data_IF_578998466515
#
_entry.id   IF_578998466515
#
_cell.length_a   1.000
_cell.length_b   1.000
_cell.length_c   1.000
_cell.angle_alpha   90.00
_cell.angle_beta   90.00
_cell.angle_gamma   90.00
#
_symmetry.space_group_name_H-M   'P 1'
#
loop_
_entity.id
_entity.type
_entity.pdbx_description
1 polymer ?
#
# COMPACT_ATOMS: atom_id res chain seq x y z
N UNK A 1 -21.31 -2.23 2.59
CA UNK A 1 -20.21 -1.27 3.14
C UNK A 1 -18.82 -1.51 4.20
N UNK A 2 -18.41 -2.13 3.33
CA UNK A 2 -16.93 -2.44 4.02
C UNK A 2 -16.03 -1.56 3.91
N UNK A 3 -16.40 -0.63 2.32
CA UNK A 3 -15.15 -0.03 2.42
C UNK A 3 -14.61 1.07 3.07
N UNK A 4 -15.55 1.51 3.92
CA UNK A 4 -15.50 2.67 4.92
C UNK A 4 -14.82 1.95 6.42
N UNK A 5 -14.54 0.82 6.29
CA UNK A 5 -14.23 0.31 7.21
C UNK A 5 -12.30 0.03 7.12
N UNK A 6 -11.96 0.00 6.45
CA UNK A 6 -10.17 -0.41 6.18
C UNK A 6 -10.08 1.10 6.52
N UNK A 7 -10.40 2.32 6.37
CA UNK A 7 -10.35 3.51 6.62
C UNK A 7 -9.95 4.12 8.02
N UNK A 8 -10.64 3.19 8.81
CA UNK A 8 -10.16 3.41 10.39
C UNK A 8 -9.11 3.02 11.13
N UNK A 9 -8.60 1.40 10.58
CA UNK A 9 -7.50 0.83 10.32
C UNK A 9 -6.15 1.26 9.90
N UNK A 10 -6.03 1.99 9.01
CA UNK A 10 -5.12 3.00 8.34
C UNK A 10 -5.10 4.47 8.98
N UNK A 11 -5.81 5.08 9.96
CA UNK A 11 -5.64 6.31 10.41
C UNK A 11 -5.87 5.97 11.44
N UNK A 12 -5.84 5.11 12.66
CA UNK A 12 -5.31 5.40 13.68
C UNK A 12 -4.32 4.25 14.33
N UNK A 13 -3.70 3.68 13.42
CA UNK A 13 -2.04 2.83 13.23
C UNK A 13 -1.39 4.08 13.90
N UNK A 14 -0.27 4.08 14.55
CA UNK A 14 0.60 4.73 14.51
C UNK A 14 0.18 6.34 15.12
N UNK A 15 -1.18 5.98 15.80
CA UNK A 15 -1.87 7.40 16.35
C UNK A 15 -1.40 7.65 18.03
N UNK A 16 -1.72 9.16 18.49
CA UNK A 16 -1.19 8.84 20.15
C UNK A 16 -3.01 9.37 20.01
N UNK A 17 -3.54 8.89 21.05
CA UNK A 17 -4.68 9.14 21.86
C UNK A 17 -4.29 9.50 23.03
N UNK A 18 -5.00 10.68 23.43
CA UNK A 18 -6.39 10.96 24.65
C UNK A 18 -6.86 9.96 24.86
N UNK A 19 -6.72 9.59 26.54
CA UNK A 19 -8.12 8.74 27.19
C UNK A 19 -8.29 9.38 28.55
N UNK A 20 -9.84 9.39 28.58
CA UNK A 20 -10.10 10.28 30.00
C UNK A 20 -11.31 9.27 30.56
N UNK A 21 -11.36 8.93 31.96
CA UNK A 21 -12.81 7.85 31.98
C UNK A 21 -14.01 8.64 32.19
N UNK A 22 -15.18 8.07 32.26
CA UNK A 22 -16.37 8.83 32.60
C UNK A 22 -16.35 9.01 34.31
N UNK A 23 -16.00 10.01 34.88
CA UNK A 23 -16.07 10.73 35.84
C UNK A 23 -16.93 11.94 35.60
N UNK A 24 -17.85 12.29 36.58
CA UNK A 24 -18.18 13.72 36.61
C UNK A 24 -17.18 15.34 37.24
N UNK A 25 -15.92 14.64 37.44
CA UNK A 25 -15.19 15.45 37.84
C UNK A 25 -13.96 15.86 36.45
N UNK A 26 -14.26 17.25 36.56
CA UNK A 26 -13.58 17.94 35.65
C UNK A 26 -11.93 18.24 36.39
N UNK A 27 -11.34 17.33 37.15
CA UNK A 27 -9.55 17.46 37.73
C UNK A 27 -9.63 16.22 37.65
N UNK A 28 -10.04 15.41 36.28
CA UNK A 28 -9.09 14.09 36.37
C UNK A 28 -8.20 14.37 34.51
N UNK A 29 -6.99 14.27 35.50
CA UNK A 29 -5.53 14.39 34.20
C UNK A 29 -5.75 13.30 32.92
N UNK A 30 -5.65 13.28 31.77
CA UNK A 30 -5.98 12.65 30.96
C UNK A 30 -4.83 11.75 30.38
N UNK A 31 -4.91 10.25 30.12
CA UNK A 31 -3.22 9.84 29.70
C UNK A 31 -3.30 9.73 28.21
N UNK A 32 -2.24 9.95 27.71
CA UNK A 32 -1.53 9.89 26.56
C UNK A 32 -1.13 8.46 26.36
N UNK A 33 -1.87 8.01 25.00
CA UNK A 33 -1.04 6.54 24.68
C UNK A 33 -0.92 6.60 23.24
N UNK A 34 -0.79 5.95 23.09
CA UNK A 34 0.04 5.02 21.56
C UNK A 34 -0.89 4.10 20.96
N UNK A 35 -1.61 3.54 20.37
CA UNK A 35 -2.26 2.77 19.28
C UNK A 35 -1.20 1.94 19.18
N UNK A 36 -0.91 0.77 19.53
CA UNK A 36 0.08 -0.57 18.58
C UNK A 36 -0.84 -1.38 17.83
N UNK A 37 -2.12 -1.26 18.36
CA UNK A 37 -2.86 -2.37 16.68
C UNK A 37 -4.44 -1.90 17.00
N UNK A 38 -5.05 -2.22 15.85
CA UNK A 38 -6.57 -2.38 15.78
C UNK A 38 -6.73 -4.09 14.86
N UNK A 39 -7.68 -4.87 15.89
CA UNK A 39 -7.81 -6.04 15.17
C UNK A 39 -9.43 -6.02 15.03
N UNK A 40 -10.18 -6.54 14.21
CA UNK A 40 -11.74 -6.90 13.74
C UNK A 40 -11.71 -8.06 14.19
N UNK A 41 -12.53 -7.79 15.30
CA UNK A 41 -13.46 -9.29 15.53
C UNK A 41 -15.11 -9.35 14.71
N UNK A 42 -14.19 -10.24 13.79
CA UNK A 42 -15.78 -10.08 12.56
C UNK A 42 -16.81 -11.05 13.68
N UNK A 43 -16.53 -12.00 14.25
CA UNK A 43 -17.47 -12.86 15.24
C UNK A 43 -18.77 -12.28 15.67
N UNK A 44 -18.30 -10.96 16.31
CA UNK A 44 -19.07 -9.92 17.23
C UNK A 44 -19.05 -8.36 16.29
N UNK A 45 -19.26 -8.19 15.41
CA UNK A 45 -18.31 -6.52 14.70
C UNK A 45 -18.16 -5.75 15.59
N UNK A 46 -17.23 -6.56 16.38
CA UNK A 46 -16.45 -5.13 17.15
C UNK A 46 -15.41 -5.09 16.78
N UNK A 47 -14.20 -3.76 16.93
CA UNK A 47 -13.18 -3.39 16.99
C UNK A 47 -12.43 -3.50 17.89
N UNK A 48 -11.33 -4.28 18.42
CA UNK A 48 -10.66 -4.71 19.64
C UNK A 48 -9.08 -3.70 19.00
N UNK A 49 -8.93 -2.93 19.97
CA UNK A 49 -7.99 -1.65 20.20
C UNK A 49 -7.12 -2.08 20.94
N UNK A 50 -5.24 -2.19 20.50
CA UNK A 50 -4.62 -2.88 21.37
C UNK A 50 -3.59 -1.21 21.45
N UNK A 51 -3.80 -1.00 22.87
CA UNK A 51 -3.13 0.12 23.23
C UNK A 51 -2.34 0.07 24.54
N UNK A 52 -0.71 0.86 23.90
CA UNK A 52 0.33 1.04 24.76
C UNK A 52 0.63 2.25 25.64
N UNK A 53 0.67 2.18 27.03
CA UNK A 53 1.10 2.87 28.35
C UNK A 53 2.90 2.79 28.12
N UNK A 54 2.88 4.42 28.15
CA UNK A 54 4.15 4.36 28.70
C UNK A 54 4.14 5.65 30.03
N UNK A 55 4.89 4.63 31.01
CA UNK A 55 4.88 4.90 32.29
C UNK A 55 5.95 4.82 32.84
N UNK A 56 6.51 6.11 33.43
CA UNK A 56 8.25 5.71 34.25
C UNK A 56 7.96 5.05 35.44
N UNK A 57 9.01 4.58 35.67
CA UNK A 57 8.82 3.28 36.89
C UNK A 57 9.11 4.39 38.31
N UNK A 58 7.97 4.00 38.76
CA UNK A 58 7.65 4.58 40.44
C UNK A 58 6.41 6.01 40.10
N UNK A 59 5.83 6.18 39.15
CA UNK A 59 5.06 7.31 38.66
C UNK A 59 3.82 7.57 39.54
N UNK A 60 3.30 8.04 40.34
CA UNK A 60 2.09 7.85 40.86
C UNK A 60 0.77 7.65 39.79
N UNK A 61 1.38 8.30 38.22
CA UNK A 61 0.39 7.74 37.17
C UNK A 61 -0.14 6.72 37.17
N UNK A 62 0.96 5.44 36.80
CA UNK A 62 0.72 4.50 37.04
C UNK A 62 -0.21 3.83 37.88
N UNK A 63 0.07 4.20 39.37
CA UNK A 63 -0.92 3.87 40.29
C UNK A 63 -2.02 4.07 40.19
N UNK A 64 -2.31 5.44 39.51
CA UNK A 64 -3.68 5.39 38.79
C UNK A 64 -4.63 4.93 37.98
N UNK A 65 -3.44 4.59 36.91
CA UNK A 65 -3.94 3.75 35.44
C UNK A 65 -4.34 2.46 35.77
N UNK A 66 -3.75 2.06 37.27
CA UNK A 66 -4.02 0.47 37.30
C UNK A 66 -5.16 0.59 38.51
N UNK A 67 -5.76 1.56 38.77
CA UNK A 67 -7.12 1.75 40.13
C UNK A 67 -8.31 2.18 38.87
N UNK A 68 -7.64 2.85 37.68
CA UNK A 68 -8.82 3.41 36.72
C UNK A 68 -9.36 2.40 35.88
N UNK A 69 -7.86 1.67 35.15
CA UNK A 69 -8.46 0.70 34.03
C UNK A 69 -8.81 -0.93 34.61
N UNK A 70 -9.76 -1.14 34.62
CA UNK A 70 -10.65 -2.45 35.28
C UNK A 70 -11.73 -2.71 34.23
N UNK A 71 -11.89 -4.22 34.46
CA UNK A 71 -12.52 -4.99 33.23
C UNK A 71 -13.78 -3.97 33.12
N UNK A 72 -14.03 -3.89 31.80
CA UNK A 72 -15.45 -3.35 31.35
C UNK A 72 -15.73 -1.79 31.79
N UNK A 73 -14.74 -1.48 32.33
CA UNK A 73 -14.66 0.28 32.54
C UNK A 73 -15.06 0.74 31.43
N UNK A 74 -15.82 2.06 30.84
CA UNK A 74 -15.83 3.21 30.03
C UNK A 74 -14.81 4.15 29.95
N UNK A 75 -14.83 4.55 28.83
CA UNK A 75 -13.42 5.22 28.79
C UNK A 75 -13.71 6.14 27.25
N UNK A 76 -13.98 8.07 27.30
CA UNK A 76 -13.50 8.50 26.39
C UNK A 76 -11.88 8.29 25.58
N UNK A 77 -11.96 8.65 24.63
CA UNK A 77 -10.87 8.33 23.56
C UNK A 77 -10.88 9.89 22.46
N UNK A 78 -10.16 10.28 22.67
CA UNK A 78 -9.85 11.37 21.72
C UNK A 78 -8.28 11.60 21.11
N UNK A 79 -8.41 11.62 19.28
CA UNK A 79 -7.39 11.32 18.74
C UNK A 79 -6.53 12.60 18.63
N UNK A 80 -5.33 12.83 19.04
CA UNK A 80 -4.41 13.63 18.96
C UNK A 80 -3.93 13.71 17.51
N UNK A 81 -2.59 13.09 16.86
CA UNK A 81 -2.25 13.48 15.90
C UNK A 81 -1.49 11.72 15.32
N UNK A 82 -1.10 11.55 14.42
CA UNK A 82 -0.26 10.79 13.59
C UNK A 82 1.19 11.10 14.14
N UNK A 83 1.89 9.88 14.64
CA UNK A 83 3.24 10.17 15.36
C UNK A 83 3.97 9.51 13.55
N UNK A 84 3.72 8.78 13.37
CA UNK A 84 4.49 8.19 12.08
C UNK A 84 5.47 8.91 10.96
N UNK A 85 5.53 10.40 10.72
CA UNK A 85 6.66 11.41 10.78
C UNK A 85 7.62 11.39 11.56
N UNK A 86 7.10 11.37 12.95
CA UNK A 86 8.21 11.64 13.72
C UNK A 86 9.22 10.24 13.95
N UNK A 87 8.05 9.25 14.02
CA UNK A 87 8.94 7.75 13.75
C UNK A 87 10.11 7.52 12.59
N UNK A 88 9.45 8.47 11.70
CA UNK A 88 10.44 7.93 10.61
C UNK A 88 11.71 8.66 10.48
N UNK A 89 11.55 10.14 10.94
CA UNK A 89 12.90 10.75 11.17
C UNK A 89 13.75 10.57 12.93
N UNK A 90 13.21 10.07 13.49
CA UNK A 90 13.95 9.44 14.61
C UNK A 90 14.34 8.43 14.02
N UNK A 91 13.79 7.35 13.31
CA UNK A 91 14.24 6.07 12.73
C UNK A 91 15.86 6.45 11.67
N UNK A 92 15.51 7.48 10.75
CA UNK A 92 16.59 7.89 9.96
C UNK A 92 17.49 8.65 10.44
N UNK A 93 17.76 9.11 11.66
CA UNK A 93 18.98 9.43 12.88
C UNK A 93 19.46 8.47 13.77
N UNK A 94 18.52 7.11 14.26
CA UNK A 94 19.37 6.23 14.61
C UNK A 94 19.99 5.53 13.71
N UNK A 95 20.07 6.01 12.50
CA UNK A 95 20.73 4.28 11.38
C UNK A 95 21.47 5.53 10.67
N UNK A 96 21.71 6.77 11.41
CA UNK A 96 22.23 8.11 10.65
C UNK A 96 23.83 7.52 10.29
N UNK A 97 24.43 6.55 11.18
CA UNK A 97 25.98 6.13 10.97
C UNK A 97 26.03 5.25 9.71
N UNK A 98 25.19 4.60 9.00
CA UNK A 98 24.94 4.00 7.94
C UNK A 98 24.90 4.25 6.73
N UNK A 99 24.43 5.81 7.00
CA UNK A 99 23.83 6.60 5.80
C UNK A 99 25.20 7.01 5.32
N UNK A 100 25.27 6.29 3.62
CA UNK A 100 27.06 6.44 2.90
C UNK A 100 26.61 8.08 2.72
N UNK A 101 25.73 9.15 2.62
CA UNK A 101 25.90 10.25 2.22
C UNK A 101 26.18 11.18 3.53
N UNK A 102 26.54 10.47 5.24
CA UNK A 102 26.72 10.93 6.24
C UNK A 102 27.72 12.10 6.34
N UNK A 103 28.96 11.67 6.08
CA UNK A 103 30.19 12.62 5.40
C UNK A 103 30.21 13.75 4.82
N UNK A 104 29.28 13.79 3.63
CA UNK A 104 28.82 14.83 2.94
C UNK A 104 27.78 16.28 3.47
N UNK A 105 27.01 15.21 4.22
CA UNK A 105 25.74 16.20 4.98
C UNK A 105 26.20 16.75 6.54
N UNK A 106 27.78 16.00 6.93
CA UNK A 106 28.35 16.94 8.17
C UNK A 106 29.02 17.80 7.73
N UNK A 107 29.39 17.53 6.18
CA UNK A 107 31.07 18.45 6.04
C UNK A 107 30.95 19.00 4.74
N UNK A 108 29.35 19.65 4.05
CA UNK A 108 29.27 19.79 3.04
C UNK A 108 30.15 20.93 1.85
N UNK A 109 31.33 21.68 2.67
CA UNK A 109 32.24 22.34 2.26
C UNK A 109 33.38 21.75 1.54
N UNK A 110 33.66 20.23 2.01
CA UNK A 110 35.03 19.70 1.75
C UNK A 110 35.11 19.07 0.34
N UNK A 111 33.32 18.49 0.09
CA UNK A 111 33.41 17.93 -0.90
C UNK A 111 33.37 18.36 -2.06
N UNK A 112 32.69 19.86 -2.52
CA UNK A 112 32.89 20.84 -3.84
C UNK A 112 34.33 21.02 -4.28
N UNK A 113 35.22 20.81 -3.67
CA UNK A 113 36.38 21.25 -4.29
C UNK A 113 37.18 20.48 -5.51
N UNK A 114 36.20 19.33 -5.96
CA UNK A 114 36.99 18.87 -7.56
C UNK A 114 36.62 20.09 -8.63
N UNK A 115 37.93 20.59 -8.71
CA UNK A 115 37.50 21.26 -10.43
C UNK A 115 36.55 21.03 -11.45
N UNK A 116 35.90 22.03 -11.70
CA UNK A 116 34.88 22.06 -13.41
C UNK A 116 35.90 21.43 -14.27
N UNK A 117 35.65 19.72 -14.12
CA UNK A 117 36.44 19.31 -15.34
C UNK A 117 35.08 19.72 -16.44
N UNK A 118 35.60 20.55 -17.60
CA UNK A 118 34.83 20.80 -18.86
C UNK A 118 33.74 19.78 -18.88
N UNK A 119 32.30 20.44 -18.38
CA UNK A 119 31.19 19.83 -18.76
C UNK A 119 30.91 18.85 -19.93
N UNK A 120 31.05 17.85 -19.84
CA UNK A 120 30.91 17.38 -21.58
C UNK A 120 29.59 16.19 -21.57
N UNK A 121 28.44 16.30 -22.20
CA UNK A 121 27.55 15.32 -22.89
C UNK A 121 28.01 14.16 -23.71
N UNK A 122 29.07 14.44 -23.97
CA UNK A 122 29.89 13.36 -24.87
C UNK A 122 29.62 12.22 -24.89
N UNK A 123 29.29 11.89 -23.12
CA UNK A 123 29.05 10.30 -22.51
C UNK A 123 27.92 9.64 -23.11
N UNK A 124 26.80 10.83 -23.35
CA UNK A 124 25.36 10.40 -24.35
C UNK A 124 25.79 10.12 -25.44
N UNK A 125 25.12 9.25 -26.07
CA UNK A 125 25.08 9.53 -27.36
C UNK A 125 24.85 10.45 -28.26
N UNK A 126 25.22 10.66 -29.56
CA UNK A 126 25.24 11.87 -30.68
C UNK A 126 23.37 12.41 -30.15
N UNK A 127 22.50 10.96 -30.70
CA UNK A 127 21.00 11.76 -30.81
C UNK A 127 20.40 12.36 -29.63
N UNK A 128 20.77 11.87 -28.55
CA UNK A 128 20.30 12.16 -27.63
C UNK A 128 20.91 13.61 -26.93
N UNK A 129 22.04 13.80 -26.81
CA UNK A 129 23.03 14.93 -27.48
C UNK A 129 22.24 15.91 -28.07
N UNK A 130 22.11 16.25 -29.30
CA UNK A 130 21.34 17.09 -29.90
C UNK A 130 19.88 17.15 -29.55
N UNK A 131 19.45 15.97 -29.16
CA UNK A 131 18.02 16.57 -28.42
C UNK A 131 17.78 17.34 -27.56
N UNK A 132 18.93 17.25 -26.53
CA UNK A 132 18.86 17.93 -25.00
C UNK A 132 19.32 19.36 -25.47
N UNK A 133 20.66 19.68 -26.67
CA UNK A 133 20.85 20.75 -26.95
C UNK A 133 19.86 21.52 -27.25
N UNK A 134 18.92 21.19 -28.41
CA UNK A 134 18.08 21.59 -29.05
C UNK A 134 16.71 22.09 -28.35
N UNK A 135 16.68 21.61 -27.40
CA UNK A 135 15.22 21.81 -25.94
C UNK A 135 15.79 22.32 -24.59
N UNK A 136 16.53 22.85 -24.85
CA UNK A 136 17.08 22.73 -23.16
C UNK A 136 17.96 24.19 -22.80
N UNK A 137 18.23 25.16 -22.51
CA UNK A 137 19.24 26.16 -22.35
C UNK A 137 20.35 26.01 -21.51
N UNK A 138 21.35 26.99 -21.67
CA UNK A 138 23.01 26.45 -21.14
C UNK A 138 22.40 26.34 -19.65
N UNK A 139 21.99 27.28 -18.89
CA UNK A 139 21.75 26.08 -17.77
C UNK A 139 20.91 25.60 -17.09
N UNK A 140 20.06 24.93 -17.87
CA UNK A 140 19.99 23.19 -17.66
C UNK A 140 20.56 22.51 -18.30
N UNK A 141 21.18 23.22 -19.25
CA UNK A 141 22.40 21.62 -19.84
C UNK A 141 23.26 21.22 -18.62
N UNK A 142 23.94 22.70 -17.98
CA UNK A 142 25.00 22.58 -17.25
C UNK A 142 24.28 21.55 -16.39
N UNK A 143 23.24 21.70 -15.49
CA UNK A 143 22.61 21.05 -14.66
C UNK A 143 22.58 19.89 -15.04
N UNK A 144 21.95 19.27 -16.10
CA UNK A 144 22.02 17.98 -16.30
C UNK A 144 22.78 17.19 -16.81
N UNK A 145 24.08 18.25 -17.67
CA UNK A 145 25.47 17.72 -17.42
C UNK A 145 26.29 17.46 -15.99
N UNK A 146 26.01 18.18 -15.49
CA UNK A 146 26.78 17.77 -13.53
C UNK A 146 25.80 16.71 -13.06
N UNK A 147 24.88 16.65 -13.65
CA UNK A 147 23.82 15.50 -12.29
C UNK A 147 24.38 14.15 -12.88
N UNK A 148 24.66 13.90 -14.27
CA UNK A 148 24.77 12.66 -15.42
C UNK A 148 26.27 12.66 -15.28
N UNK A 149 26.87 13.57 -14.53
CA UNK A 149 28.37 13.42 -14.55
C UNK A 149 29.34 13.08 -13.54
N UNK A 150 30.48 13.26 -13.34
CA UNK A 150 31.34 12.20 -13.65
C UNK A 150 31.23 11.43 -11.98
N UNK A 151 30.91 10.21 -11.84
CA UNK A 151 31.15 9.51 -10.98
C UNK A 151 32.55 9.28 -10.81
N UNK A 152 33.61 9.64 -9.35
CA UNK A 152 34.57 9.43 -8.83
C UNK A 152 35.01 8.67 -8.55
N UNK A 153 35.61 6.74 -9.49
CA UNK A 153 35.55 5.92 -9.03
C UNK A 153 35.97 5.31 -7.41
N UNK A 154 36.97 6.75 -6.99
CA UNK A 154 37.38 7.04 -5.68
C UNK A 154 36.00 7.31 -4.68
N UNK A 155 34.59 7.59 -4.80
CA UNK A 155 33.52 7.83 -4.08
C UNK A 155 32.72 6.80 -4.32
N UNK A 156 31.93 6.22 -2.92
CA UNK A 156 31.09 5.67 -3.20
C UNK A 156 29.63 6.18 -3.38
N UNK A 157 29.66 7.31 -3.06
CA UNK A 157 28.76 8.52 -3.36
C UNK A 157 28.50 9.65 -3.75
N UNK A 158 27.67 10.57 -5.04
CA UNK A 158 27.65 11.24 -5.04
C UNK A 158 26.44 12.17 -5.00
N UNK A 159 26.64 13.78 -4.84
CA UNK A 159 25.49 14.28 -4.60
C UNK A 159 25.56 15.85 -5.32
N UNK A 160 24.43 15.72 -6.14
CA UNK A 160 24.19 17.35 -6.91
C UNK A 160 23.57 17.84 -6.52
N UNK A 161 23.41 19.34 -6.09
CA UNK A 161 22.44 20.34 -6.14
C UNK A 161 22.12 21.26 -7.32
N UNK A 162 20.49 21.12 -7.72
CA UNK A 162 20.13 22.00 -8.80
C UNK A 162 19.09 22.80 -8.33
N UNK A 163 19.67 24.31 -8.31
CA UNK A 163 18.96 25.44 -7.87
C UNK A 163 18.04 25.87 -8.96
N UNK A 164 16.66 26.52 -8.94
CA UNK A 164 16.34 26.99 -10.28
C UNK A 164 14.79 27.92 -9.60
N UNK A 165 15.07 29.17 -9.55
CA UNK A 165 13.64 30.07 -9.26
C UNK A 165 12.71 29.69 -9.87
N UNK A 166 11.53 29.96 -9.37
CA UNK A 166 10.26 29.73 -9.64
C UNK A 166 10.03 29.80 -11.46
N UNK A 167 9.15 29.10 -11.99
CA UNK A 167 9.21 29.41 -13.51
C UNK A 167 10.50 28.95 -14.46
N UNK A 168 11.64 28.44 -14.06
CA UNK A 168 12.90 28.04 -14.82
C UNK A 168 13.07 26.88 -15.19
N UNK A 169 11.89 26.23 -15.20
CA UNK A 169 11.83 24.72 -15.83
C UNK A 169 12.23 23.46 -14.89
N UNK A 170 12.48 23.67 -13.13
CA UNK A 170 13.00 22.34 -12.50
C UNK A 170 12.42 20.82 -13.06
N UNK A 171 10.85 21.38 -13.00
CA UNK A 171 10.55 19.68 -13.48
C UNK A 171 11.31 19.07 -14.84
N UNK A 172 11.19 20.07 -15.69
CA UNK A 172 11.50 19.83 -16.96
C UNK A 172 13.49 19.29 -17.15
N UNK A 173 13.73 19.96 -16.42
CA UNK A 173 15.09 19.46 -16.22
C UNK A 173 15.81 18.07 -15.56
N UNK A 174 14.21 17.75 -14.71
CA UNK A 174 14.07 16.47 -14.01
C UNK A 174 13.79 15.62 -14.83
N UNK A 175 13.29 15.41 -15.62
CA UNK A 175 12.89 14.51 -16.85
C UNK A 175 14.11 14.17 -17.75
N UNK A 176 14.61 15.35 -18.13
CA UNK A 176 16.04 15.35 -18.92
C UNK A 176 17.24 14.43 -17.91
N UNK A 177 17.57 14.76 -16.99
CA UNK A 177 18.33 13.79 -16.03
C UNK A 177 17.84 12.56 -15.74
N UNK A 178 16.58 12.13 -15.62
CA UNK A 178 16.10 10.61 -15.50
C UNK A 178 16.33 9.88 -16.83
N UNK A 179 15.90 10.61 -18.21
CA UNK A 179 16.62 10.59 -19.59
C UNK A 179 17.91 10.03 -19.66
N UNK A 180 18.73 10.67 -19.31
CA UNK A 180 20.43 10.92 -19.32
C UNK A 180 21.05 9.64 -18.18
N UNK A 181 20.50 9.98 -16.93
CA UNK A 181 20.78 8.19 -16.30
C UNK A 181 20.37 6.78 -16.42
N UNK A 182 18.91 6.65 -17.56
CA UNK A 182 18.91 5.82 -17.44
C UNK A 182 19.44 5.26 -19.30
N UNK A 183 19.93 6.36 -20.54
CA UNK A 183 20.61 6.10 -21.26
C UNK A 183 21.83 5.29 -20.83
N UNK A 184 22.82 6.30 -19.88
CA UNK A 184 23.96 5.51 -19.42
C UNK A 184 23.90 4.21 -18.39
N UNK A 185 23.07 4.23 -18.04
CA UNK A 185 22.68 3.06 -17.15
C UNK A 185 22.44 1.69 -18.26
N UNK A 186 22.02 1.91 -19.08
CA UNK A 186 21.52 0.90 -20.58
C UNK A 186 23.26 1.01 -21.35
N UNK A 187 23.98 1.92 -21.24
CA UNK A 187 25.37 2.31 -22.29
C UNK A 187 26.74 1.24 -21.52
N UNK A 188 26.24 1.39 -19.65
CA UNK A 188 27.79 0.73 -19.28
C UNK A 188 27.79 -0.56 -19.57
N UNK A 189 26.67 -1.52 -20.21
CA UNK A 189 26.24 -2.93 -20.30
C UNK A 189 26.63 -3.40 -21.80
N UNK A 190 26.58 -3.00 -22.89
CA UNK A 190 27.15 -3.40 -23.99
C UNK A 190 28.66 -3.29 -24.33
N UNK A 191 29.95 -4.25 -24.11
CA UNK A 191 30.64 -4.27 -24.96
C UNK A 191 30.57 -4.37 -26.40
N UNK A 192 31.28 -2.91 -27.21
CA UNK A 192 31.45 -2.72 -28.72
C UNK A 192 30.54 -4.41 -29.54
N UNK A 193 29.46 -4.46 -29.79
CA UNK A 193 28.92 -4.83 -31.17
C UNK A 193 27.86 -4.74 -31.59
N UNK A 194 27.99 -4.70 -32.85
CA UNK A 194 26.61 -4.76 -33.86
C UNK A 194 25.37 -3.77 -33.80
N UNK A 195 25.57 -2.58 -34.46
CA UNK A 195 24.06 -2.57 -35.12
C UNK A 195 23.23 -3.01 -35.50
N UNK A 196 22.20 -3.05 -35.29
CA UNK A 196 21.10 -3.89 -35.09
C UNK A 196 19.63 -2.61 -35.28
N UNK A 197 19.26 -2.16 -36.35
CA UNK A 197 17.64 -1.68 -36.46
C UNK A 197 16.95 -2.06 -35.90
N UNK A 198 15.63 -1.93 -34.56
CA UNK A 198 14.42 -2.02 -35.11
C UNK A 198 13.49 -1.13 -35.86
N UNK A 199 12.64 -1.74 -36.59
CA UNK A 199 11.91 -0.88 -37.64
C UNK A 199 11.20 -0.37 -36.92
N UNK A 200 11.50 1.29 -37.84
CA UNK A 200 10.40 2.08 -37.41
C UNK A 200 8.99 1.86 -37.23
N UNK A 201 7.93 2.33 -36.12
CA UNK A 201 7.14 2.70 -36.10
C UNK A 201 6.62 3.90 -35.11
N UNK A 202 6.03 4.78 -36.54
CA UNK A 202 6.04 6.46 -36.36
C UNK A 202 4.33 6.02 -35.02
N UNK A 203 4.54 6.66 -33.72
CA UNK A 203 3.69 6.80 -33.54
C UNK A 203 3.46 8.40 -33.38
N UNK A 204 2.07 8.44 -34.35
CA UNK A 204 2.03 10.35 -34.53
C UNK A 204 1.25 10.37 -33.05
N UNK A 205 1.74 11.52 -32.49
CA UNK A 205 1.10 11.82 -31.12
C UNK A 205 -0.13 13.04 -31.68
N UNK A 206 -1.77 12.51 -31.17
CA UNK A 206 -2.70 13.01 -31.50
C UNK A 206 -3.13 13.17 -29.49
N UNK A 207 -3.55 14.77 -29.67
CA UNK A 207 -3.68 14.68 -27.92
C UNK A 207 -5.27 14.88 -28.43
N UNK A 208 -5.58 13.19 -27.96
CA UNK A 208 -7.29 13.13 -27.31
C UNK A 208 -7.33 13.22 -25.92
N UNK A 209 -8.07 13.95 -25.71
CA UNK A 209 -8.96 13.54 -24.17
C UNK A 209 -9.17 11.78 -24.26
N UNK A 210 -8.62 11.09 -23.54
CA UNK A 210 -8.70 9.44 -23.56
C UNK A 210 -9.80 9.53 -22.04
N UNK A 211 -10.64 8.12 -22.07
CA UNK A 211 -11.74 7.64 -21.24
C UNK A 211 -10.60 7.29 -20.02
N UNK A 212 -10.65 6.97 -18.88
CA UNK A 212 -9.76 6.42 -17.68
C UNK A 212 -9.32 5.13 -18.01
N UNK A 213 -10.22 4.39 -18.58
CA UNK A 213 -10.23 2.72 -18.87
C UNK A 213 -9.23 2.59 -20.00
N UNK A 214 -9.19 3.56 -20.98
CA UNK A 214 -8.34 2.93 -21.96
C UNK A 214 -7.17 3.67 -21.89
N UNK A 215 -7.07 4.78 -20.90
CA UNK A 215 -5.44 5.12 -20.18
C UNK A 215 -4.70 4.24 -19.55
N UNK A 216 -5.67 3.20 -18.20
CA UNK A 216 -5.36 2.16 -17.31
C UNK A 216 -4.63 1.27 -18.80
N UNK A 217 -5.23 1.05 -19.68
CA UNK A 217 -5.25 -0.33 -20.85
C UNK A 217 -4.13 0.29 -21.51
N UNK A 218 -3.45 1.11 -21.78
CA UNK A 218 -2.67 1.95 -22.34
C UNK A 218 -1.14 1.59 -21.43
N UNK A 219 -0.97 2.37 -20.18
CA UNK A 219 -0.46 2.21 -18.87
C UNK A 219 -0.24 0.24 -19.17
N UNK A 220 -1.17 -0.13 -19.06
CA UNK A 220 -0.74 -1.52 -18.91
C UNK A 220 -0.12 -1.87 -20.14
N UNK A 221 -0.51 -2.13 -21.63
CA UNK A 221 -0.02 -2.25 -22.53
C UNK A 221 1.71 -1.80 -22.53
N UNK A 222 1.55 -0.56 -22.04
CA UNK A 222 3.13 0.24 -22.28
C UNK A 222 3.93 -0.60 -21.66
N UNK A 223 3.47 -0.56 -20.08
CA UNK A 223 4.20 -1.45 -18.85
C UNK A 223 4.52 -3.39 -19.30
N UNK A 224 3.85 -3.86 -19.93
CA UNK A 224 4.28 -5.43 -21.07
C UNK A 224 4.64 -5.08 -21.55
N UNK A 225 4.61 -4.40 -22.46
CA UNK A 225 5.80 -4.27 -23.83
C UNK A 225 7.06 -3.63 -23.21
N UNK A 226 7.15 -2.84 -21.84
CA UNK A 226 8.67 -2.60 -21.28
C UNK A 226 9.02 -3.88 -21.13
N UNK A 227 7.86 -4.98 -20.47
CA UNK A 227 8.35 -5.94 -19.65
C UNK A 227 8.75 -7.31 -20.96
N UNK A 228 8.25 -6.93 -21.96
CA UNK A 228 8.42 -7.79 -23.06
C UNK A 228 9.93 -7.44 -23.76
N UNK A 229 10.20 -6.81 -24.01
CA UNK A 229 11.20 -6.13 -24.39
C UNK A 229 12.89 -6.69 -23.60
N UNK A 230 12.31 -6.48 -22.23
CA UNK A 230 12.74 -6.68 -21.01
C UNK A 230 13.18 -7.76 -21.14
N UNK A 231 12.18 -8.83 -20.97
CA UNK A 231 12.48 -10.30 -20.79
C UNK A 231 13.10 -10.84 -22.40
N UNK A 232 13.00 -10.36 -23.83
CA UNK A 232 13.47 -10.57 -24.67
C UNK A 232 15.23 -10.08 -24.94
N UNK A 233 15.42 -9.29 -24.23
CA UNK A 233 16.41 -8.36 -23.50
C UNK A 233 17.47 -9.27 -22.74
N UNK A 234 16.80 -10.29 -21.61
CA UNK A 234 17.46 -11.08 -20.81
C UNK A 234 17.43 -12.47 -21.34
N UNK A 235 16.91 -12.83 -22.45
CA UNK A 235 16.60 -14.16 -22.86
C UNK A 235 17.73 -14.15 -24.03
N UNK A 236 17.91 -12.99 -24.73
CA UNK A 236 19.28 -13.07 -25.37
C UNK A 236 21.20 -12.82 -24.37
N UNK A 237 20.64 -12.96 -23.05
CA UNK A 237 22.21 -12.36 -22.07
C UNK A 237 22.45 -13.20 -21.15
N UNK A 238 21.77 -14.42 -21.87
CA UNK A 238 21.54 -16.10 -20.94
C UNK A 238 23.34 -16.79 -20.23
N UNK A 239 24.13 -15.83 -20.88
CA UNK A 239 25.46 -16.48 -20.82
C UNK A 239 26.31 -16.02 -19.71
N UNK A 240 26.30 -15.08 -19.19
CA UNK A 240 26.36 -13.95 -18.29
C UNK A 240 25.66 -13.45 -17.07
N UNK A 241 25.95 -13.02 -15.60
CA UNK A 241 25.64 -13.18 -14.39
C UNK A 241 24.43 -11.62 -14.47
N UNK A 242 23.21 -11.50 -13.95
CA UNK A 242 22.44 -10.40 -13.89
C UNK A 242 22.42 -9.01 -14.62
N UNK A 243 21.81 -8.94 -15.72
CA UNK A 243 21.68 -7.73 -15.80
C UNK A 243 20.93 -6.98 -15.34
N UNK A 244 21.37 -6.04 -14.52
CA UNK A 244 20.63 -4.98 -13.86
C UNK A 244 19.84 -3.76 -14.23
N UNK A 245 18.72 -3.36 -14.55
CA UNK A 245 18.06 -2.14 -14.95
C UNK A 245 18.59 -1.09 -14.49
N UNK A 246 19.04 0.34 -15.01
CA UNK A 246 19.17 1.19 -14.26
C UNK A 246 17.45 1.84 -13.96
N UNK A 247 17.48 1.88 -12.30
CA UNK A 247 16.79 1.78 -11.53
C UNK A 247 16.70 3.32 -10.95
N UNK A 248 15.49 4.02 -11.00
CA UNK A 248 15.36 5.24 -10.79
C UNK A 248 14.53 5.52 -9.70
N UNK A 249 14.60 5.96 -8.24
CA UNK A 249 13.55 6.59 -7.25
C UNK A 249 13.80 8.22 -7.56
N UNK A 250 12.55 8.74 -7.68
CA UNK A 250 12.00 9.57 -7.98
C UNK A 250 11.14 10.07 -6.67
N UNK A 251 11.58 11.19 -5.46
CA UNK A 251 10.38 11.84 -4.64
C UNK A 251 10.42 13.20 -4.55
N UNK A 252 9.04 13.68 -4.03
CA UNK A 252 8.70 14.95 -4.21
C UNK A 252 8.15 14.96 -2.92
N UNK A 253 8.21 16.49 -1.92
CA UNK A 253 7.48 17.23 -1.19
C UNK A 253 5.72 16.31 -0.93
N UNK A 254 4.91 17.18 -2.24
CA UNK A 254 3.72 17.40 -2.55
C UNK A 254 3.43 15.62 -3.27
N UNK A 255 2.22 14.81 -3.07
CA UNK A 255 0.82 14.97 -3.80
C UNK A 255 0.79 15.07 -5.45
N UNK A 256 0.53 16.27 -5.84
CA UNK A 256 0.18 17.33 -6.79
C UNK A 256 1.41 17.09 -7.93
N UNK A 257 2.83 17.56 -6.74
CA UNK A 257 4.45 17.47 -7.63
C UNK A 257 4.80 16.30 -8.27
N UNK A 258 4.00 15.04 -7.20
CA UNK A 258 4.51 13.16 -7.56
C UNK A 258 3.64 13.32 -9.09
N UNK A 259 2.05 13.76 -8.92
CA UNK A 259 1.21 13.71 -10.05
C UNK A 259 1.71 13.94 -11.31
N UNK A 260 1.88 14.97 -10.98
CA UNK A 260 2.33 16.05 -12.37
C UNK A 260 3.67 15.37 -12.81
N UNK A 261 4.71 15.30 -12.33
CA UNK A 261 5.86 14.22 -12.55
C UNK A 261 5.38 12.68 -13.44
N UNK A 262 4.66 12.11 -12.68
CA UNK A 262 4.03 11.46 -12.97
C UNK A 262 3.47 11.21 -14.68
N UNK A 263 2.57 12.39 -14.85
CA UNK A 263 1.83 13.08 -15.55
C UNK A 263 2.43 13.12 -16.76
N UNK A 264 3.84 13.80 -16.61
CA UNK A 264 4.56 14.32 -17.73
C UNK A 264 5.60 13.34 -18.24
N UNK A 265 6.21 12.60 -17.24
CA UNK A 265 7.17 10.70 -18.24
C UNK A 265 5.71 10.29 -19.04
N UNK A 266 4.65 10.03 -18.36
CA UNK A 266 3.73 9.08 -19.31
C UNK A 266 3.46 10.22 -20.51
N UNK A 267 2.87 11.53 -21.11
CA UNK A 267 2.58 12.04 -21.80
C UNK A 267 4.08 12.19 -22.82
N UNK A 268 4.55 12.78 -21.91
CA UNK A 268 5.86 13.51 -22.85
C UNK A 268 7.29 11.87 -23.12
N UNK A 269 6.96 11.36 -22.26
CA UNK A 269 7.70 10.29 -22.60
C UNK A 269 9.29 10.28 -21.78
N UNK A 270 10.16 9.66 -22.05
CA UNK A 270 11.61 9.79 -21.71
C UNK A 270 12.77 9.99 -23.06
N UNK A 271 13.79 10.47 -23.33
CA UNK A 271 14.62 10.20 -24.46
C UNK A 271 15.35 8.88 -23.92
N UNK A 272 15.17 7.82 -25.06
CA UNK A 272 16.58 6.96 -25.06
C UNK A 272 17.76 7.40 -25.51
N UNK A 273 18.91 6.35 -25.72
CA UNK A 273 19.95 6.59 -26.25
C UNK A 273 20.19 6.66 -27.65
N UNK A 274 19.10 6.32 -28.39
CA UNK A 274 18.19 6.87 -29.67
C UNK A 274 18.29 7.88 -29.98
N UNK A 275 17.88 8.97 -29.08
CA UNK A 275 17.39 10.15 -28.98
C UNK A 275 15.35 9.45 -29.87
N UNK A 276 15.26 8.73 -29.39
CA UNK A 276 13.97 8.09 -29.52
C UNK A 276 12.76 8.14 -28.00
N UNK A 277 11.47 8.47 -28.14
CA UNK A 277 11.14 8.95 -26.93
C UNK A 277 10.73 7.23 -26.61
N UNK A 278 11.18 6.85 -25.26
CA UNK A 278 10.52 5.80 -24.79
C UNK A 278 9.65 6.01 -23.19
N UNK A 279 8.68 4.74 -23.14
CA UNK A 279 7.90 4.71 -22.09
C UNK A 279 8.96 3.59 -20.87
N UNK A 280 9.13 4.43 -19.87
CA UNK A 280 10.24 3.51 -18.60
C UNK A 280 9.07 2.68 -18.19
N UNK A 281 9.21 1.59 -17.32
CA UNK A 281 8.31 1.16 -16.26
C UNK A 281 7.65 1.51 -15.60
N UNK A 282 7.18 2.50 -15.46
CA UNK A 282 6.67 3.66 -13.95
C UNK A 282 5.96 2.78 -13.44
N UNK A 283 5.81 3.34 -11.63
CA UNK A 283 5.00 3.19 -10.93
C UNK A 283 5.10 4.05 -9.65
N UNK A 284 3.85 4.93 -9.08
CA UNK A 284 3.71 5.56 -8.39
C UNK A 284 2.82 4.99 -7.24
N UNK A 285 3.93 5.03 -5.96
CA UNK A 285 4.03 4.86 -4.52
C UNK A 285 3.36 5.89 -3.53
N UNK A 286 2.26 6.09 -3.07
CA UNK A 286 1.27 6.43 -2.21
C UNK A 286 0.03 6.18 -1.25
N UNK A 287 -0.57 6.94 -0.70
CA UNK A 287 -1.70 7.12 -0.76
C UNK A 287 -2.98 7.06 -1.68
N UNK A 288 -3.80 5.58 -1.92
CA UNK A 288 -4.78 5.37 -2.54
C UNK A 288 -5.60 6.89 -2.91
N UNK A 289 -6.30 7.26 -1.54
CA UNK A 289 -7.28 9.01 -1.43
C UNK A 289 -6.41 9.96 -2.34
N UNK A 290 -5.70 9.98 -2.49
CA UNK A 290 -5.01 11.34 -2.80
C UNK A 290 -4.34 11.34 -4.49
N UNK A 291 -4.37 9.86 -4.89
CA UNK A 291 -3.68 10.09 -6.03
C UNK A 291 -4.60 11.00 -7.21
N UNK A 292 -4.11 11.52 -7.97
CA UNK A 292 -4.87 12.33 -9.31
C UNK A 292 -5.36 11.55 -10.30
N UNK A 293 -6.55 11.42 -10.71
CA UNK A 293 -6.81 10.82 -11.53
C UNK A 293 -5.97 10.20 -13.13
N UNK A 294 -5.19 10.81 -13.28
CA UNK A 294 -3.56 11.04 -14.34
C UNK A 294 -2.80 9.50 -13.96
N UNK A 295 -2.94 9.87 -12.87
CA UNK A 295 -1.84 8.83 -11.65
C UNK A 295 -2.33 7.45 -11.87
N UNK A 296 -3.23 6.98 -11.63
CA UNK A 296 -4.47 5.73 -11.39
C UNK A 296 -3.80 4.79 -12.21
N UNK A 297 -3.51 4.53 -13.34
CA UNK A 297 -2.82 3.56 -14.08
C UNK A 297 -1.43 3.49 -13.64
N UNK A 298 -0.91 4.15 -13.37
CA UNK A 298 0.35 3.81 -12.62
C UNK A 298 0.52 3.35 -11.14
N UNK A 299 -0.24 3.59 -10.59
CA UNK A 299 -0.42 3.07 -9.02
C UNK A 299 -0.32 1.86 -8.73
N UNK A 300 0.56 1.93 -7.67
CA UNK A 300 1.37 0.51 -7.22
C UNK A 300 -0.25 -0.37 -6.98
N UNK A 301 -1.13 -0.13 -6.36
CA UNK A 301 -2.75 -0.90 -6.05
C UNK A 301 -2.97 -1.32 -7.11
N UNK A 302 -3.62 -0.20 -7.91
CA UNK A 302 -4.47 -0.64 -9.56
C UNK A 302 -3.10 -1.48 -10.02
N UNK A 303 -1.94 -2.01 -10.58
CA UNK A 303 -1.20 -2.45 -10.58
C UNK A 303 -1.26 -3.71 -10.61
N UNK A 304 -1.36 -3.94 -9.09
CA UNK A 304 -1.32 -5.37 -7.85
C UNK A 304 -2.47 -6.27 -8.57
N UNK A 305 -3.53 -4.64 -7.98
CA UNK A 305 -5.00 -5.22 -8.48
C UNK A 305 -5.17 -6.09 -9.60
N UNK A 306 -4.92 -5.39 -11.08
CA UNK A 306 -4.67 -6.01 -12.33
C UNK A 306 -3.86 -7.59 -12.80
N UNK A 307 -2.71 -7.61 -11.86
CA UNK A 307 -1.83 -8.25 -11.94
C UNK A 307 -2.41 -9.86 -11.51
N UNK A 308 -3.08 -9.42 -9.68
CA UNK A 308 -4.25 -10.45 -9.03
C UNK A 308 -5.54 -10.83 -10.23
N UNK A 309 -5.85 -10.18 -10.73
CA UNK A 309 -7.18 -10.37 -11.65
C UNK A 309 -6.44 -11.85 -12.71
N UNK A 310 -5.37 -11.14 -13.51
CA UNK A 310 -4.70 -12.23 -14.68
C UNK A 310 -4.36 -13.43 -13.93
N UNK A 311 -3.98 -13.70 -12.76
CA UNK A 311 -3.61 -14.83 -12.22
C UNK A 311 -4.63 -15.28 -11.63
N UNK A 312 -5.53 -14.84 -11.11
CA UNK A 312 -7.49 -15.51 -10.99
C UNK A 312 -7.95 -16.02 -12.47
N UNK A 313 -7.40 -14.93 -13.20
CA UNK A 313 -8.05 -15.79 -14.37
C UNK A 313 -7.54 -16.71 -15.35
N UNK A 314 -5.99 -17.35 -14.82
CA UNK A 314 -5.33 -18.23 -15.27
C UNK A 314 -5.69 -19.59 -14.13
N UNK A 315 -5.98 -19.16 -13.23
CA UNK A 315 -6.78 -20.34 -12.23
C UNK A 315 -7.87 -20.67 -12.15
N UNK A 316 -8.98 -19.65 -12.95
CA UNK A 316 -10.39 -19.61 -12.92
C UNK A 316 -10.48 -21.08 -13.93
N UNK A 317 -9.88 -21.55 -14.49
CA UNK A 317 -9.93 -22.58 -15.29
C UNK A 317 -10.25 -24.41 -14.61
N UNK A 318 -9.93 -23.89 -13.31
CA UNK A 318 -10.12 -25.44 -12.83
C UNK A 318 -11.06 -25.21 -11.37
N UNK A 319 -11.80 -24.29 -10.64
CA UNK A 319 -12.76 -24.25 -9.47
C UNK A 319 -13.78 -22.95 -9.44
N UNK A 320 -14.81 -23.74 -9.63
CA UNK A 320 -16.40 -22.78 -9.44
C UNK A 320 -15.74 -21.68 -8.11
N UNK A 321 -16.44 -20.81 -7.92
CA UNK A 321 -17.34 -19.71 -7.18
C UNK A 321 -17.79 -20.28 -5.86
N UNK A 322 -17.99 -20.96 -5.52
CA UNK A 322 -18.76 -21.52 -4.35
C UNK A 322 -18.83 -20.74 -3.22
N UNK A 323 -17.86 -20.08 -2.57
CA UNK A 323 -17.29 -20.68 -1.54
C UNK A 323 -17.55 -19.04 -0.57
N UNK A 324 -18.23 -18.13 -1.36
CA UNK A 324 -18.25 -16.65 -0.94
C UNK A 324 -20.36 -16.59 -0.33
N UNK A 325 -20.64 -17.50 -0.64
CA UNK A 325 -21.87 -17.31 -0.76
C UNK A 325 -22.44 -18.50 0.13
N UNK A 326 -21.47 -18.99 0.71
CA UNK A 326 -22.25 -20.50 1.37
C UNK A 326 -22.06 -19.44 2.75
N UNK A 327 -21.51 -18.78 3.42
CA UNK A 327 -21.23 -18.18 4.47
C UNK A 327 -22.15 -16.97 4.72
N UNK A 328 -22.85 -16.55 4.04
CA UNK A 328 -23.90 -15.41 3.63
C UNK A 328 -25.41 -16.21 4.00
N UNK A 329 -25.29 -17.58 3.25
CA UNK A 329 -26.70 -18.87 3.33
C UNK A 329 -26.52 -18.77 4.58
N UNK A 330 -25.56 -19.21 5.21
CA UNK A 330 -25.45 -19.78 6.42
C UNK A 330 -26.14 -19.14 7.81
N UNK A 331 -25.63 -18.20 7.49
CA UNK A 331 -26.05 -16.53 8.47
C UNK A 331 -27.36 -16.46 8.27
N UNK A 332 -28.29 -16.37 7.27
CA UNK A 332 -29.28 -16.22 6.55
C UNK A 332 -30.31 -17.55 7.60
N UNK A 333 -29.69 -18.46 7.36
CA UNK A 333 -30.27 -19.71 7.59
C UNK A 333 -30.35 -19.69 9.40
N UNK A 334 -29.16 -19.15 10.17
CA UNK A 334 -28.89 -19.50 11.38
C UNK A 334 -30.13 -18.31 12.14
N UNK A 335 -30.05 -16.83 11.47
CA UNK A 335 -31.58 -15.97 11.52
C UNK A 335 -32.55 -16.76 11.86
N UNK A 336 -33.26 -17.28 10.36
CA UNK A 336 -34.38 -17.92 10.71
C UNK A 336 -34.62 -19.27 11.10
N UNK A 337 -33.59 -19.60 12.23
CA UNK A 337 -33.45 -20.99 12.80
C UNK A 337 -33.77 -20.49 14.34
N UNK A 338 -33.24 -19.05 14.99
CA UNK A 338 -33.18 -17.90 16.23
C UNK A 338 -34.56 -17.64 16.18
N UNK A 339 -35.37 -17.02 15.13
CA UNK A 339 -36.96 -16.87 15.39
C UNK A 339 -37.77 -17.65 16.02
N UNK A 340 -37.46 -18.54 14.60
CA UNK A 340 -38.01 -19.79 15.24
C UNK A 340 -38.07 -20.39 16.61
N UNK A 341 -36.61 -20.68 17.26
CA UNK A 341 -36.79 -20.94 18.76
C UNK A 341 -37.65 -19.72 19.73
N UNK A 342 -36.99 -18.32 19.30
CA UNK A 342 -37.74 -17.49 19.99
C UNK A 342 -39.39 -17.63 19.47
N UNK A 343 -40.48 -18.01 18.85
CA UNK A 343 -41.44 -18.05 18.41
C UNK A 343 -42.02 -19.67 19.77
N UNK A 344 -41.12 -21.26 19.16
CA UNK A 344 -41.75 -21.66 20.26
C UNK A 344 -41.59 -21.14 21.90
N UNK A 345 -40.44 -20.57 21.96
CA UNK A 345 -40.54 -20.27 23.37
C UNK A 345 -41.55 -19.33 23.91
N UNK A 346 -42.02 -18.50 22.97
CA UNK A 346 -43.17 -17.50 23.71
C UNK A 346 -44.04 -18.59 23.34
N UNK A 347 -44.50 -19.49 22.49
CA UNK A 347 -45.63 -20.79 22.80
C UNK A 347 -45.65 -21.48 24.13
N UNK A 348 -44.46 -21.38 24.66
CA UNK A 348 -44.09 -22.29 25.37
C UNK A 348 -44.52 -21.43 26.69
N UNK A 349 -44.32 -20.23 26.80
CA UNK A 349 -44.21 -19.35 27.79
C UNK A 349 -46.06 -19.12 28.03
N UNK A 350 -47.24 -18.93 26.72
CA UNK A 350 -47.99 -19.07 26.95
C UNK A 350 -49.13 -20.16 27.25
N UNK A 351 -48.48 -21.21 26.73
CA UNK A 351 -49.03 -22.72 27.56
C UNK A 351 -48.94 -22.72 28.95
N UNK A 352 -47.81 -21.74 29.73
CA UNK A 352 -47.61 -22.01 30.94
C UNK A 352 -48.51 -20.99 31.90
N UNK A 353 -48.84 -19.74 31.60
CA UNK A 353 -49.67 -18.79 31.93
C UNK A 353 -50.83 -19.57 31.73
N UNK A 354 -51.99 -20.04 30.61
CA UNK A 354 -53.06 -20.82 30.35
C UNK A 354 -53.15 -21.65 31.57
N UNK A 355 -51.95 -22.98 31.99
CA UNK A 355 -52.18 -23.71 32.94
C UNK A 355 -52.07 -22.82 34.59
N UNK A 356 -51.83 -21.72 34.94
CA UNK A 356 -51.44 -21.14 35.86
C UNK A 356 -52.76 -20.11 36.28
N UNK A 357 -53.88 -20.03 34.83
CA UNK A 357 -55.07 -19.07 34.98
C UNK A 357 -55.77 -20.13 35.64
N UNK A 358 -56.14 -21.61 34.91
CA UNK A 358 -56.84 -22.47 34.69
C UNK A 358 -57.30 -23.38 36.19
N UNK A 359 -56.71 -23.16 37.44
CA UNK A 359 -57.10 -23.27 38.73
C UNK A 359 -57.90 -22.30 39.15
N UNK A 360 -58.50 -21.27 38.26
CA UNK A 360 -59.85 -20.59 39.22
C UNK A 360 -60.85 -19.79 38.15
N UNK A 361 -61.54 -20.73 37.79
CA UNK A 361 -62.91 -20.40 37.37
C UNK A 361 -63.43 -21.25 36.84
N UNK A 362 -64.62 -22.27 37.15
CA UNK A 362 -65.72 -23.15 36.24
C UNK A 362 -66.88 -21.71 36.00
N UNK A 363 -66.82 -22.33 34.72
CA UNK A 363 -68.56 -22.22 34.39
C UNK A 363 -68.85 -21.79 32.68
N UNK A 364 -69.42 -22.41 32.25
CA UNK A 364 -69.54 -21.39 30.68
C UNK A 364 -69.43 -21.61 29.35
N UNK A 365 -70.29 -22.87 28.96
CA UNK A 365 -70.90 -22.53 27.14
C UNK A 365 -70.03 -22.63 26.13
N UNK A 366 -70.44 -23.49 24.88
CA UNK A 366 -69.49 -23.45 24.06
C UNK A 366 -69.90 -22.93 22.34
N UNK A 367 -68.98 -22.65 21.87
CA UNK A 367 -68.81 -22.40 20.22
C UNK A 367 -67.90 -22.49 19.86
N UNK A 368 -68.17 -23.52 18.54
CA UNK A 368 -66.61 -23.45 17.03
C UNK A 368 -66.22 -22.97 16.67
N UNK A 369 -64.89 -23.05 16.24
CA UNK A 369 -64.19 -22.48 14.88
C UNK A 369 -62.59 -23.16 15.06
N UNK A 370 -62.54 -23.54 13.65
CA UNK A 370 -61.33 -24.06 13.19
C UNK A 370 -59.93 -23.87 13.18
N UNK A 371 -58.62 -24.78 13.55
CA UNK A 371 -57.94 -25.27 12.82
C UNK A 371 -56.73 -24.91 13.16
N UNK A 372 -56.15 -24.94 15.04
CA UNK A 372 -55.45 -24.40 15.72
C UNK A 372 -54.96 -25.69 16.42
N UNK A 373 -54.14 -26.82 16.20
CA UNK A 373 -53.74 -27.91 16.88
C UNK A 373 -52.92 -27.38 18.09
N UNK A 374 -53.96 -27.31 19.39
CA UNK A 374 -52.85 -27.22 20.26
C UNK A 374 -52.23 -27.71 21.04
N UNK A 375 -50.62 -27.78 20.58
CA UNK A 375 -49.51 -28.48 20.89
C UNK A 375 -49.29 -28.68 21.96
N UNK A 376 -49.36 -30.16 22.74
CA UNK A 376 -48.80 -30.12 23.85
C UNK A 376 -47.34 -29.72 24.39
N UNK A 377 -46.87 -29.21 25.69
CA UNK A 377 -45.73 -29.20 26.62
C UNK A 377 -44.50 -29.83 25.88
N UNK A 378 -45.18 -31.18 25.91
CA UNK A 378 -44.37 -32.30 25.58
C UNK A 378 -43.55 -32.07 23.70
N UNK A 379 -44.46 -31.94 22.97
CA UNK A 379 -44.32 -31.60 21.68
C UNK A 379 -43.95 -30.64 21.17
N UNK A 380 -44.19 -29.02 22.00
CA UNK A 380 -43.55 -28.19 21.99
C UNK A 380 -42.14 -28.05 22.84
N UNK A 381 -41.63 -28.83 23.45
CA UNK A 381 -40.18 -29.32 24.20
C UNK A 381 -39.38 -30.14 23.11
N UNK A 382 -39.91 -31.15 22.25
CA UNK A 382 -39.07 -31.84 21.40
C UNK A 382 -38.57 -31.32 20.39
N UNK A 383 -39.56 -30.24 19.75
CA UNK A 383 -39.54 -29.00 18.71
C UNK A 383 -38.01 -28.15 18.85
N UNK A 384 -37.81 -27.94 20.29
CA UNK A 384 -37.18 -27.05 21.13
C UNK A 384 -35.76 -27.77 20.76
N UNK A 385 -35.63 -28.93 21.40
CA UNK A 385 -34.39 -29.36 21.33
C UNK A 385 -34.22 -29.48 20.06
N UNK A 386 -34.90 -30.10 18.88
CA UNK A 386 -34.02 -30.30 17.72
C UNK A 386 -33.63 -29.39 16.92
N UNK A 387 -34.52 -28.19 17.32
CA UNK A 387 -33.61 -26.59 17.17
C UNK A 387 -32.87 -26.11 17.57
N UNK A 388 -32.67 -26.64 19.18
CA UNK A 388 -31.34 -26.39 19.58
C UNK A 388 -29.96 -27.27 18.86
N UNK A 389 -30.50 -28.75 18.74
CA UNK A 389 -29.08 -28.90 18.18
C UNK A 389 -29.14 -28.73 16.70
N UNK A 390 -30.16 -28.31 15.94
CA UNK A 390 -30.00 -27.46 14.46
C UNK A 390 -28.83 -26.42 14.72
N UNK A 391 -29.16 -25.53 15.53
CA UNK A 391 -28.34 -24.37 16.11
C UNK A 391 -27.39 -24.94 16.15
N UNK A 392 -26.58 -25.94 17.10
CA UNK A 392 -25.52 -26.09 17.42
C UNK A 392 -24.87 -26.50 16.22
N UNK A 393 -25.20 -27.42 15.35
CA UNK A 393 -24.51 -27.71 14.24
C UNK A 393 -24.52 -26.64 12.79
N UNK A 394 -25.14 -25.52 13.05
CA UNK A 394 -25.01 -24.28 12.45
C UNK A 394 -23.51 -23.46 12.32
N UNK A 395 -23.71 -23.82 13.78
CA UNK A 395 -22.17 -22.86 14.90
C UNK A 395 -21.43 -23.53 14.74
N UNK A 396 -21.37 -24.71 14.78
CA UNK A 396 -20.22 -25.75 14.06
C UNK A 396 -19.13 -25.27 12.41
N UNK A 397 -20.44 -25.68 11.83
CA UNK A 397 -20.53 -25.02 10.55
C UNK A 397 -19.92 -23.57 10.11
N UNK A 398 -20.65 -22.83 10.52
CA UNK A 398 -20.24 -21.40 10.43
C UNK A 398 -18.80 -21.17 11.00
N UNK A 399 -18.35 -21.96 12.13
CA UNK A 399 -16.88 -21.45 12.75
C UNK A 399 -15.85 -22.08 11.71
N UNK A 400 -16.24 -23.36 10.94
CA UNK A 400 -14.99 -23.75 10.31
C UNK A 400 -15.30 -22.88 8.67
N UNK A 401 -16.20 -21.94 8.44
CA UNK A 401 -16.89 -21.53 7.43
C UNK A 401 -15.30 -20.35 7.63
N UNK A 402 -15.59 -20.09 8.47
CA UNK A 402 -14.81 -18.33 8.75
C UNK A 402 -13.70 -18.94 8.85
N UNK A 403 -13.23 -19.73 9.47
CA UNK A 403 -11.90 -20.19 9.46
C UNK A 403 -11.40 -20.14 8.51
N UNK A 404 -12.07 -20.77 7.59
CA UNK A 404 -11.33 -21.07 5.99
C UNK A 404 -11.11 -19.82 5.36
N UNK A 405 -12.63 -18.49 5.25
CA UNK A 405 -12.41 -17.79 4.84
C UNK A 405 -11.32 -16.53 5.17
N UNK A 406 -11.02 -16.70 7.04
CA UNK A 406 -9.46 -16.15 7.52
C UNK A 406 -8.61 -16.67 7.08
N UNK A 407 -8.20 -17.79 6.34
CA UNK A 407 -7.09 -18.64 5.88
C UNK A 407 -7.02 -17.93 4.27
N UNK A 408 -7.94 -17.93 3.21
CA UNK A 408 -8.28 -17.48 2.14
C UNK A 408 -8.04 -15.92 1.96
N UNK A 409 -8.19 -15.19 2.94
CA UNK A 409 -8.10 -14.02 3.54
C UNK A 409 -6.58 -13.30 3.70
N UNK A 410 -5.99 -14.25 4.12
CA UNK A 410 -4.48 -14.27 4.93
C UNK A 410 -4.01 -14.67 3.44
N UNK A 411 -4.15 -15.55 2.97
CA UNK A 411 -3.46 -15.64 1.72
C UNK A 411 -3.21 -15.11 0.88
N UNK A 412 -4.64 -14.50 0.50
CA UNK A 412 -4.99 -13.09 -0.56
C UNK A 412 -4.21 -11.85 -0.46
N UNK A 413 -3.42 -12.06 0.88
CA UNK A 413 -3.30 -10.53 1.27
C UNK A 413 -1.29 -10.76 1.25
N UNK A 414 -1.30 -11.77 1.69
CA UNK A 414 0.49 -12.21 1.56
C UNK A 414 0.41 -12.58 0.09
N UNK A 415 -0.25 -12.70 -0.81
CA UNK A 415 0.16 -13.17 -2.49
C UNK A 415 0.03 -11.69 -2.73
N UNK A 416 -1.06 -10.74 -2.20
CA UNK A 416 -1.33 -9.41 -2.94
C UNK A 416 0.43 -8.39 -2.17
N UNK A 417 0.97 -8.70 -1.39
CA UNK A 417 2.13 -7.99 -0.67
C UNK A 417 2.90 -8.43 -1.80
N UNK A 418 3.08 -10.13 -2.15
CA UNK A 418 4.12 -10.62 -2.91
C UNK A 418 3.92 -9.73 -4.44
N UNK A 419 3.29 -9.72 -4.73
CA UNK A 419 3.09 -8.93 -6.38
C UNK A 419 3.38 -7.58 -5.99
N UNK A 420 2.83 -6.97 -5.46
CA UNK A 420 3.34 -5.58 -4.93
C UNK A 420 4.87 -5.45 -4.59
N UNK A 421 5.70 -6.48 -4.19
CA UNK A 421 7.08 -6.16 -3.75
C UNK A 421 8.11 -6.72 -5.16
N UNK A 422 7.42 -7.55 -6.01
CA UNK A 422 7.49 -7.88 -7.56
C UNK A 422 7.33 -6.74 -8.29
N UNK A 423 6.53 -6.09 -8.35
CA UNK A 423 6.05 -4.92 -8.95
C UNK A 423 7.46 -3.90 -8.70
N UNK A 424 7.14 -3.44 -7.53
CA UNK A 424 8.84 -2.55 -7.28
C UNK A 424 9.98 -2.95 -7.47
N UNK A 425 10.04 -4.06 -7.64
CA UNK A 425 11.77 -4.40 -7.83
C UNK A 425 11.93 -4.28 -9.38
N UNK A 426 10.73 -4.77 -10.50
CA UNK A 426 10.68 -4.73 -12.04
C UNK A 426 10.52 -3.63 -12.20
N UNK A 427 9.82 -2.16 -11.51
CA UNK A 427 9.65 -0.94 -11.99
C UNK A 427 11.38 -0.28 -12.37
N UNK A 428 11.50 0.83 -13.81
CA UNK A 428 12.81 1.42 -13.74
C UNK A 428 12.27 2.33 -13.12
N UNK A 429 11.10 3.10 -12.88
CA UNK A 429 10.87 4.36 -11.75
C UNK A 429 10.39 4.12 -11.20
N UNK A 430 10.44 4.61 -10.00
CA UNK A 430 9.62 4.81 -8.84
C UNK A 430 9.32 5.89 -8.06
N UNK A 431 8.09 6.87 -8.06
CA UNK A 431 7.39 8.06 -8.03
C UNK A 431 6.74 7.99 -6.91
N UNK A 432 7.97 8.63 -6.13
CA UNK A 432 7.16 8.81 -4.39
C UNK A 432 7.22 9.90 -3.74
N UNK A 433 6.05 10.51 -2.60
CA UNK A 433 6.12 11.69 -1.73
C UNK A 433 7.66 11.14 -0.65
N UNK A 434 8.13 12.08 -0.46
CA UNK A 434 9.00 11.89 0.60
C UNK A 434 8.06 10.72 2.15
N UNK A 435 6.78 11.74 2.57
CA UNK A 435 6.14 10.22 3.48
C UNK A 435 6.13 9.19 2.66
N UNK A 436 6.04 8.89 1.27
CA UNK A 436 5.39 7.52 0.70
C UNK A 436 6.07 6.86 0.79
N UNK A 437 7.87 7.03 0.65
CA UNK A 437 9.24 6.56 0.61
C UNK A 437 9.47 5.40 1.59
N UNK A 438 8.88 6.14 3.52
CA UNK A 438 8.62 5.11 4.48
C UNK A 438 7.56 4.22 5.24
N UNK A 439 7.20 3.71 3.51
CA UNK A 439 5.77 2.72 3.33
C UNK A 439 6.55 1.74 3.30
N UNK A 440 5.58 1.06 2.00
CA UNK A 440 6.08 -0.19 1.24
C UNK A 440 7.30 -0.42 0.72
N UNK A 441 7.92 0.80 0.44
CA UNK A 441 9.10 0.97 -0.46
C UNK A 441 10.07 0.63 0.62
N UNK A 442 10.09 1.32 1.90
CA UNK A 442 10.90 1.11 2.56
C UNK A 442 11.38 -0.49 3.40
N UNK A 443 10.05 -1.11 3.19
CA UNK A 443 9.88 -2.41 3.60
C UNK A 443 10.81 -3.51 2.31
N UNK A 444 10.44 -2.89 1.23
CA UNK A 444 11.21 -4.06 0.15
C UNK A 444 12.75 -3.89 0.12
N UNK A 445 13.18 -1.86 0.27
CA UNK A 445 14.73 -2.23 0.29
C UNK A 445 15.68 -2.69 2.00
N UNK A 446 14.80 -2.91 2.84
CA UNK A 446 15.12 -2.98 4.05
C UNK A 446 15.19 -5.06 4.36
N UNK A 447 14.19 -5.47 3.47
CA UNK A 447 14.50 -7.10 3.42
C UNK A 447 15.30 -7.42 2.31
N UNK A 448 15.71 -6.62 1.37
CA UNK A 448 16.96 -7.11 0.89
C UNK A 448 18.06 -6.78 1.19
N UNK A 449 18.00 -5.86 2.49
CA UNK A 449 19.44 -5.80 3.17
C UNK A 449 19.53 -6.99 4.41
N UNK A 450 18.55 -7.23 4.67
CA UNK A 450 18.42 -8.12 6.12
C UNK A 450 18.98 -9.78 5.55
N UNK A 451 18.76 -10.08 4.47
CA UNK A 451 18.46 -11.43 3.81
C UNK A 451 20.11 -11.87 3.76
N UNK A 452 21.09 -10.66 3.40
CA UNK A 452 22.48 -10.89 3.63
C UNK A 452 23.15 -11.35 5.29
N UNK A 453 23.71 -12.06 5.81
CA UNK A 453 24.51 -12.32 6.41
C UNK A 453 25.96 -12.78 6.39
N UNK A 454 25.91 -12.60 4.87
CA UNK A 454 27.19 -13.29 4.42
C UNK A 454 27.81 -13.42 3.16
N UNK A 455 27.46 -11.98 2.12
CA UNK A 455 27.96 -11.69 0.55
C UNK A 455 27.98 -10.15 0.55
N UNK A 456 29.25 -9.92 0.18
CA UNK A 456 29.63 -8.52 -0.13
C UNK A 456 28.68 -7.27 -0.62
N UNK A 457 28.92 -6.26 -0.09
CA UNK A 457 28.11 -5.15 0.05
C UNK A 457 27.67 -4.61 -1.43
N UNK A 458 28.48 -4.50 -2.23
CA UNK A 458 28.79 -3.68 -3.42
C UNK A 458 27.09 -4.43 -4.79
N UNK A 459 26.22 -5.43 -4.98
CA UNK A 459 25.38 -5.31 -5.83
C UNK A 459 24.20 -5.73 -5.68
N UNK A 460 23.67 -5.04 -4.40
CA UNK A 460 22.10 -4.72 -4.13
C UNK A 460 21.67 -3.76 -3.73
N UNK A 461 21.82 -2.61 -4.59
CA UNK A 461 21.36 -1.43 -3.87
C UNK A 461 20.10 -1.12 -4.83
N UNK A 462 19.05 -0.84 -4.21
CA UNK A 462 17.62 -0.74 -5.14
C UNK A 462 17.14 -0.17 -6.24
N UNK A 463 18.16 1.09 -5.99
CA UNK A 463 17.74 2.32 -7.05
C UNK A 463 19.78 2.68 -7.49
N UNK A 464 20.04 2.79 -8.50
CA UNK A 464 20.79 3.69 -8.99
C UNK A 464 21.05 5.23 -8.96
N UNK A 465 20.16 5.74 -8.68
CA UNK A 465 20.40 7.10 -8.45
C UNK A 465 18.98 7.48 -7.99
N UNK A 466 18.87 8.65 -7.00
CA UNK A 466 17.42 9.01 -6.19
C UNK A 466 17.67 10.58 -6.52
N UNK A 467 16.62 10.42 -6.94
CA UNK A 467 16.21 12.16 -7.28
C UNK A 467 15.34 12.94 -6.47
N UNK A 468 15.69 13.74 -5.31
CA UNK A 468 14.49 14.83 -4.57
C UNK A 468 13.64 15.59 -4.96
N UNK A 469 12.69 15.86 -5.98
CA UNK A 469 12.08 17.21 -6.22
C UNK A 469 11.96 18.25 -5.03
N UNK A 470 12.05 19.64 -4.92
CA UNK A 470 12.11 20.22 -3.58
C UNK A 470 12.73 19.84 -2.19
N UNK A 471 13.99 19.61 -2.73
CA UNK A 471 14.66 18.78 -1.22
C UNK A 471 14.63 20.39 -0.42
N UNK A 472 14.36 21.46 -0.41
CA UNK A 472 14.54 22.57 0.71
C UNK A 472 13.51 23.82 0.26
N UNK A 473 12.20 23.43 0.86
CA UNK A 473 11.14 24.66 1.39
C UNK A 473 11.18 24.87 2.33
N UNK A 474 11.87 26.54 2.91
CA UNK A 474 11.82 27.35 4.01
C UNK A 474 10.23 27.62 3.84
#
# INVERSE_FOLDING_TARGET
MAFAIDCVQQVLFNSLLLIFGDCRTLLMQPFCVQVERLEKDNKRRRSIIVIRFYFQHGNSRLNRARKLLLERSKWYISRLMSITPQLREFHALTAIKDIPLLPIILNPVYHCLNKYGKEDLSKLTQPLQRILESSYNDSQLHAISAAIGLRDTRKDFELSLIQGPPGTGKTRTIVAIVSGLLALSRMKKSPLNGAIRPSTTLCTNSRVKICQSAAVARAWQDAALARQLNEDAEKNCKTMAGCTRGRILICAQSNAAVDELVSRISSEGLYGSDGLMNKPYLVRVGNAKTVHPNSIPFFIDTLVDQRLAEVRMNASDTKNDLSLDSSAILRSNLEKLVDRIRFYEAKRANVRDENSDSKNLLEGEASKGEDGKEMSDGEVESKLRKLYDEKKAIYVDLGTAQAREKKTEEESKALKHKLRKSILKEAEIVVTTLSGCGGDLYGVCSQSISNHKFGNASEDTLFDAVVIDEAAQV
#
